data_IF_375664226688
#
_entry.id   IF_375664226688
#
_cell.length_a   1.000
_cell.length_b   1.000
_cell.length_c   1.000
_cell.angle_alpha   90.00
_cell.angle_beta   90.00
_cell.angle_gamma   90.00
#
_symmetry.space_group_name_H-M   'P 1'
#
loop_
_entity.id
_entity.type
_entity.pdbx_description
1 polymer ?
#
# COMPACT_ATOMS: atom_id res chain seq x y z
N UNK A 1 -2.57 -16.44 2.22
CA UNK A 1 -2.39 -15.87 1.19
C UNK A 1 -3.19 -14.97 0.29
N UNK A 2 -3.34 -13.80 0.31
CA UNK A 2 -4.34 -13.08 -0.51
C UNK A 2 -4.20 -12.92 -1.94
N UNK A 3 -5.15 -13.18 -2.68
CA UNK A 3 -5.04 -12.66 -4.12
C UNK A 3 -4.03 -12.17 -4.56
N UNK A 4 -3.29 -11.64 -5.71
CA UNK A 4 -2.39 -10.61 -6.02
C UNK A 4 -3.59 -9.27 -6.18
N UNK A 5 -3.20 -8.02 -6.32
CA UNK A 5 -4.66 -7.20 -6.33
C UNK A 5 -4.30 -6.97 -8.09
N UNK A 6 -5.39 -6.96 -8.72
CA UNK A 6 -5.11 -6.79 -10.02
C UNK A 6 -5.58 -5.49 -9.99
N UNK A 7 -4.99 -4.29 -10.62
CA UNK A 7 -5.29 -3.28 -11.31
C UNK A 7 -6.22 -3.23 -12.67
N UNK A 8 -6.82 -2.14 -12.78
CA UNK A 8 -7.45 -1.73 -13.77
C UNK A 8 -7.01 -0.67 -14.62
N UNK A 9 -6.59 -0.23 -13.86
CA UNK A 9 -5.59 1.65 -14.58
C UNK A 9 -4.58 0.85 -15.52
N UNK A 10 -4.51 1.32 -16.58
CA UNK A 10 -3.22 1.33 -17.31
C UNK A 10 -2.00 2.23 -17.56
N UNK A 11 -2.31 3.41 -16.47
CA UNK A 11 -1.08 4.19 -16.23
C UNK A 11 -0.63 3.78 -14.81
N UNK A 12 0.94 4.35 -14.23
CA UNK A 12 1.08 3.76 -13.13
C UNK A 12 0.36 4.72 -12.40
N UNK A 13 0.28 6.34 -12.16
CA UNK A 13 -0.37 6.84 -11.12
C UNK A 13 -1.87 6.45 -10.98
N UNK A 14 -2.59 5.75 -11.81
CA UNK A 14 -3.92 4.94 -11.66
C UNK A 14 -3.59 3.59 -10.69
N UNK A 15 -2.67 3.30 -10.98
CA UNK A 15 -2.54 1.43 -10.73
C UNK A 15 -1.43 1.77 -9.23
N UNK A 16 -1.19 3.15 -9.01
CA UNK A 16 -0.97 3.40 -7.02
C UNK A 16 -2.29 3.66 -6.67
N UNK A 17 -2.88 4.38 -7.00
CA UNK A 17 -3.86 4.88 -6.54
C UNK A 17 -4.89 3.35 -5.84
N UNK A 18 -4.92 2.80 -7.05
CA UNK A 18 -6.10 1.50 -6.88
C UNK A 18 -5.29 0.39 -5.44
N UNK A 19 -3.53 0.89 -5.69
CA UNK A 19 -3.14 -0.52 -4.83
C UNK A 19 -3.09 0.14 -3.48
N UNK A 20 -3.07 1.85 -3.19
CA UNK A 20 -2.90 2.25 -1.80
C UNK A 20 -4.37 1.92 -1.18
N UNK A 21 -5.28 2.26 -2.05
CA UNK A 21 -7.06 2.13 -2.10
C UNK A 21 -6.88 0.38 -0.88
N UNK A 22 -6.66 -0.38 -2.13
CA UNK A 22 -6.86 -1.51 -1.70
C UNK A 22 -6.08 -2.20 -0.27
N UNK A 23 -4.71 -1.40 -0.30
CA UNK A 23 -4.20 -2.09 0.94
C UNK A 23 -4.54 -1.48 1.96
N UNK A 24 -5.29 0.04 2.01
CA UNK A 24 -5.83 1.00 3.34
C UNK A 24 -7.42 0.14 3.45
N UNK A 25 -7.82 -0.97 2.82
CA UNK A 25 -9.42 -1.96 2.85
C UNK A 25 -8.81 -3.05 3.46
N UNK A 26 -7.54 -3.53 3.03
CA UNK A 26 -6.63 -4.60 3.71
C UNK A 26 -6.73 -4.42 5.54
N UNK A 27 -6.33 -3.23 5.90
CA UNK A 27 -5.86 -2.88 7.00
C UNK A 27 -7.40 -2.73 7.60
N UNK A 28 -8.26 -1.88 7.31
CA UNK A 28 -9.71 -1.39 7.61
C UNK A 28 -10.15 -2.59 8.02
N UNK A 29 -10.11 -4.04 7.28
CA UNK A 29 -10.75 -5.11 7.23
C UNK A 29 -10.62 -5.94 8.67
N UNK A 30 -8.90 -5.43 9.46
CA UNK A 30 -8.20 -6.00 10.52
C UNK A 30 -9.13 -5.49 11.73
N UNK A 31 -9.55 -6.18 12.69
CA UNK A 31 -10.03 -6.12 14.32
C UNK A 31 -9.29 -4.37 14.39
N UNK A 32 -10.09 -3.35 15.52
CA UNK A 32 -9.48 -1.98 15.17
C UNK A 32 -9.01 -1.86 16.27
N UNK A 33 -8.48 -3.09 17.53
CA UNK A 33 -7.48 -3.26 18.51
C UNK A 33 -5.84 -3.49 17.74
N UNK A 34 -5.95 -4.24 16.80
CA UNK A 34 -4.80 -4.58 15.98
C UNK A 34 -4.67 -4.17 14.82
N UNK A 35 -4.90 -3.28 14.10
CA UNK A 35 -5.15 -2.21 13.05
C UNK A 35 -3.86 -1.86 12.82
N UNK A 36 -2.94 -1.64 12.54
CA UNK A 36 -1.80 -0.81 12.13
C UNK A 36 -2.05 0.51 11.42
N UNK A 37 -3.05 0.87 10.51
CA UNK A 37 -3.14 2.17 10.25
C UNK A 37 -1.70 2.89 9.47
N UNK A 38 -1.24 1.74 8.78
CA UNK A 38 -0.07 2.33 7.86
C UNK A 38 -0.27 2.89 6.82
N UNK A 39 -1.53 2.92 6.49
CA UNK A 39 -1.60 3.90 4.97
C UNK A 39 -3.21 5.14 5.33
N UNK A 40 -2.70 6.04 4.77
CA UNK A 40 -3.73 6.99 5.17
C UNK A 40 -3.65 7.85 3.58
N UNK A 41 -5.01 7.94 3.19
CA UNK A 41 -4.88 8.69 1.87
C UNK A 41 -5.74 9.58 2.50
N UNK A 42 -5.52 10.82 1.70
CA UNK A 42 -6.62 11.99 1.72
C UNK A 42 -6.44 12.67 0.48
N UNK A 43 -8.03 13.28 0.30
CA UNK A 43 -8.48 13.14 -1.05
C UNK A 43 -8.62 15.19 -0.41
N UNK A 44 -7.93 15.77 -2.23
CA UNK A 44 -8.40 17.30 -1.60
C UNK A 44 -9.21 17.46 -3.17
N UNK A 45 -10.65 17.77 -3.04
CA UNK A 45 -10.87 17.77 -4.09
C UNK A 45 -11.53 19.09 -4.79
N UNK A 46 -10.96 19.94 -4.01
CA UNK A 46 -11.03 21.29 -4.14
C UNK A 46 -9.52 21.98 -5.32
N UNK A 47 -8.49 21.10 -5.26
CA UNK A 47 -7.06 20.98 -5.40
C UNK A 47 -6.72 19.43 -6.84
N UNK A 48 -8.07 18.85 -6.60
CA UNK A 48 -8.23 17.95 -7.27
C UNK A 48 -6.62 17.04 -7.04
N UNK A 49 -6.19 16.69 -6.18
CA UNK A 49 -4.97 15.73 -5.53
C UNK A 49 -5.66 14.92 -4.79
N UNK A 50 -4.43 13.99 -4.46
CA UNK A 50 -4.47 12.72 -3.73
C UNK A 50 -3.24 12.83 -3.10
N UNK A 51 -3.19 12.81 -1.98
CA UNK A 51 -1.86 12.08 -0.95
C UNK A 51 -1.88 10.91 -0.33
N UNK A 52 -1.03 10.29 -0.33
CA UNK A 52 -0.80 8.85 -0.14
C UNK A 52 0.53 8.85 0.93
N UNK A 53 0.06 8.73 2.16
CA UNK A 53 1.35 8.17 3.36
C UNK A 53 1.30 7.05 3.51
N UNK A 54 2.31 6.30 3.35
CA UNK A 54 2.42 5.08 3.45
C UNK A 54 3.87 4.61 4.67
N UNK A 55 3.29 3.96 5.61
CA UNK A 55 4.26 3.68 6.54
C UNK A 55 4.90 1.83 6.80
N UNK A 56 5.73 1.31 5.43
CA UNK A 56 5.57 0.13 5.67
C UNK A 56 7.03 -0.86 6.31
N UNK A 57 6.59 -1.62 6.57
CA UNK A 57 7.93 -2.56 7.36
C UNK A 57 8.89 -3.09 6.22
N UNK A 58 10.04 -2.86 6.19
CA UNK A 58 11.06 -3.27 5.20
C UNK A 58 12.06 -4.23 5.59
N UNK A 59 12.17 -5.05 4.63
CA UNK A 59 13.31 -6.32 4.96
C UNK A 59 14.47 -5.93 4.23
N UNK A 60 15.78 -5.47 3.73
CA UNK A 60 16.58 -4.62 2.59
C UNK A 60 17.39 -6.39 2.39
N UNK A 61 17.22 -6.35 1.23
CA UNK A 61 18.06 -7.82 0.45
C UNK A 61 19.14 -7.23 -0.71
N UNK A 62 20.32 -7.77 -0.63
CA UNK A 62 21.35 -7.73 -1.24
C UNK A 62 20.70 -8.68 -2.58
N UNK A 63 20.20 -7.86 -3.86
CA UNK A 63 20.55 -8.27 -5.52
C UNK A 63 21.73 -7.99 -5.62
N UNK A 64 21.42 -8.55 -7.10
CA UNK A 64 22.60 -8.06 -8.09
C UNK A 64 23.02 -6.93 -8.91
N UNK A 65 22.04 -5.90 -8.57
CA UNK A 65 22.08 -4.37 -9.09
C UNK A 65 22.19 -3.88 -7.67
N UNK A 66 22.49 -4.19 -6.28
CA UNK A 66 22.63 -3.34 -5.11
C UNK A 66 21.70 -3.45 -4.18
N UNK A 67 21.11 -2.70 -3.43
CA UNK A 67 19.79 -2.90 -2.47
C UNK A 67 18.49 -2.68 -2.85
N UNK A 68 18.15 -3.90 -2.56
CA UNK A 68 16.94 -3.65 -3.12
C UNK A 68 15.99 -3.78 -1.77
N UNK A 69 14.70 -2.76 -1.90
CA UNK A 69 14.10 -3.09 -0.22
C UNK A 69 12.50 -4.04 -0.93
N UNK A 70 12.00 -5.22 0.64
CA UNK A 70 11.02 -5.97 0.18
C UNK A 70 10.47 -5.55 1.43
N UNK A 71 8.95 -5.02 1.14
CA UNK A 71 7.89 -4.67 2.12
C UNK A 71 7.63 -5.68 2.82
N UNK A 72 7.58 -6.49 4.13
CA UNK A 72 7.17 -7.61 5.06
C UNK A 72 5.81 -7.43 5.23
N UNK A 73 5.20 -8.80 5.04
CA UNK A 73 4.02 -9.12 5.09
C UNK A 73 3.25 -8.53 6.57
N UNK A 74 2.64 -7.52 6.52
CA UNK A 74 2.00 -7.08 8.24
C UNK A 74 0.85 -7.20 8.33
N UNK A 75 0.04 -7.82 7.47
CA UNK A 75 -1.44 -7.96 7.18
C UNK A 75 -1.81 -9.42 7.73
N UNK A 76 -0.93 -10.09 7.92
CA UNK A 76 -0.62 -11.87 8.81
C UNK A 76 -1.85 -12.40 7.64
N UNK A 77 -1.36 -12.04 6.54
CA UNK A 77 -2.49 -13.21 5.82
C UNK A 77 -2.16 -14.51 4.76
#
# INVERSE_FOLDING_TARGET
MSAPIQTSATHLPGQLVEVSQALALAELALPSITRPNNIVITHDTENQTMTVTATLPMVPSIGINGVSYVASDYLST
#
